data_IF_884241357493
#
_entry.id   IF_884241357493
#
_cell.length_a   1.000
_cell.length_b   1.000
_cell.length_c   1.000
_cell.angle_alpha   90.00
_cell.angle_beta   90.00
_cell.angle_gamma   90.00
#
_symmetry.space_group_name_H-M   'P 1'
#
loop_
_entity.id
_entity.type
_entity.pdbx_description
1 polymer ?
#
# COMPACT_ATOMS: atom_id res chain seq x y z
N UNK A 1 24.95 -15.09 2.12
CA UNK A 1 23.32 -15.61 1.85
C UNK A 1 23.49 -14.19 0.95
N UNK A 2 23.47 -14.51 -0.83
CA UNK A 2 23.61 -13.65 -1.33
C UNK A 2 22.47 -14.01 -2.86
N UNK A 3 21.60 -14.15 -2.61
CA UNK A 3 21.03 -14.90 -3.95
C UNK A 3 19.00 -14.35 -4.20
N UNK A 4 18.59 -13.34 -3.57
CA UNK A 4 17.71 -12.59 -3.59
C UNK A 4 17.38 -11.15 -4.28
N UNK A 5 18.39 -10.76 -4.64
CA UNK A 5 18.45 -9.33 -5.48
C UNK A 5 18.19 -9.71 -6.98
N UNK A 6 18.79 -10.56 -7.26
CA UNK A 6 18.03 -10.69 -9.13
C UNK A 6 16.95 -11.06 -9.50
N UNK A 7 16.17 -11.97 -8.63
CA UNK A 7 14.71 -12.22 -9.12
C UNK A 7 13.74 -10.98 -8.94
N UNK A 8 14.03 -10.20 -8.04
CA UNK A 8 13.40 -8.68 -7.97
C UNK A 8 13.29 -7.97 -9.25
N UNK A 9 14.17 -7.77 -9.32
CA UNK A 9 14.75 -6.99 -11.07
C UNK A 9 13.74 -7.66 -12.27
N UNK A 10 13.70 -8.63 -11.94
CA UNK A 10 13.32 -9.43 -13.17
C UNK A 10 11.58 -9.54 -13.06
N UNK A 11 10.86 -9.60 -11.68
CA UNK A 11 9.70 -8.91 -11.27
C UNK A 11 9.14 -7.57 -11.98
N UNK A 12 10.07 -6.49 -11.09
CA UNK A 12 10.02 -5.38 -11.81
C UNK A 12 10.26 -5.06 -13.39
N UNK A 13 11.00 -5.71 -13.38
CA UNK A 13 10.94 -5.41 -15.37
C UNK A 13 9.75 -6.11 -16.39
N UNK A 14 9.20 -6.84 -15.55
CA UNK A 14 8.22 -8.17 -15.95
C UNK A 14 6.70 -7.05 -15.68
N UNK A 15 6.80 -6.73 -14.29
CA UNK A 15 5.53 -5.84 -13.95
C UNK A 15 5.69 -4.08 -14.88
N UNK A 16 6.88 -3.98 -15.26
CA UNK A 16 7.02 -2.57 -16.00
C UNK A 16 6.51 -2.65 -17.51
N UNK A 17 6.80 -4.13 -17.96
CA UNK A 17 6.56 -4.49 -19.33
C UNK A 17 5.06 -4.83 -19.86
N UNK A 18 4.26 -5.18 -18.48
CA UNK A 18 3.30 -5.22 -18.74
C UNK A 18 2.70 -3.87 -18.28
N UNK A 19 3.19 -2.71 -17.52
CA UNK A 19 1.98 -1.55 -17.00
C UNK A 19 3.02 -0.49 -18.31
N UNK A 20 4.22 -0.66 -19.22
CA UNK A 20 3.92 0.31 -20.71
C UNK A 20 2.86 -0.18 -21.36
N UNK A 21 1.99 -1.30 -21.45
CA UNK A 21 1.11 -1.56 -22.90
C UNK A 21 -0.34 -1.04 -22.45
N UNK A 22 -0.62 0.07 -21.88
CA UNK A 22 -1.84 0.45 -21.57
C UNK A 22 -1.95 2.21 -21.96
N UNK A 23 -1.21 2.74 -23.09
CA UNK A 23 -2.15 3.77 -23.62
C UNK A 23 -3.07 3.42 -24.14
N UNK A 24 -4.87 3.20 -23.90
CA UNK A 24 -5.33 3.68 -24.71
C UNK A 24 -5.22 4.28 -25.67
N UNK A 25 -5.38 3.75 -27.24
CA UNK A 25 -5.22 4.81 -28.32
C UNK A 25 -6.18 5.90 -28.35
N UNK A 26 -5.61 7.25 -28.01
CA UNK A 26 -6.50 8.53 -28.18
C UNK A 26 -6.19 8.46 -29.94
N UNK A 27 -7.27 8.60 -30.21
CA UNK A 27 -7.93 8.72 -31.78
C UNK A 27 -7.79 9.89 -31.90
N UNK A 28 -6.40 10.68 -32.39
CA UNK A 28 -5.97 11.68 -33.00
C UNK A 28 -7.42 11.95 -33.74
N UNK A 29 -8.31 13.12 -33.30
CA UNK A 29 -9.05 13.60 -34.13
C UNK A 29 -8.81 14.98 -34.83
N UNK A 30 -8.27 15.10 -35.70
CA UNK A 30 -7.56 15.95 -36.61
C UNK A 30 -8.04 17.53 -36.16
N UNK A 31 -7.09 18.78 -36.41
CA UNK A 31 -7.14 19.69 -36.95
C UNK A 31 -8.10 20.98 -36.64
N UNK A 32 -7.42 21.83 -35.37
CA UNK A 32 -8.25 23.17 -35.64
C UNK A 32 -6.79 24.39 -35.65
N UNK A 33 -6.91 24.83 -36.23
CA UNK A 33 -5.86 25.77 -36.70
C UNK A 33 -6.16 26.66 -35.86
N UNK A 34 -5.27 27.41 -34.76
CA UNK A 34 -5.55 29.25 -34.37
C UNK A 34 -4.07 29.94 -33.38
N UNK A 35 -3.41 30.32 -34.33
CA UNK A 35 -2.83 31.42 -34.08
C UNK A 35 -1.60 31.48 -32.74
N UNK A 36 -0.01 32.07 -33.17
CA UNK A 36 0.88 32.05 -31.95
C UNK A 36 0.26 33.09 -30.53
N UNK A 37 0.37 32.41 -30.09
CA UNK A 37 0.55 33.41 -28.51
C UNK A 37 1.70 32.77 -27.85
N UNK A 38 2.89 33.66 -27.17
CA UNK A 38 3.95 33.55 -26.53
C UNK A 38 3.62 31.97 -25.53
N UNK A 39 4.52 31.53 -25.31
CA UNK A 39 4.27 30.05 -24.65
C UNK A 39 3.94 30.86 -23.23
N UNK A 40 3.21 31.00 -22.41
CA UNK A 40 2.90 30.82 -20.98
C UNK A 40 3.61 29.98 -20.77
N UNK A 41 4.96 30.25 -19.82
CA UNK A 41 5.57 29.16 -19.29
C UNK A 41 5.07 28.65 -18.02
N UNK A 42 4.08 27.69 -18.20
CA UNK A 42 3.50 26.89 -16.91
C UNK A 42 4.29 26.35 -16.27
N UNK A 43 4.39 26.72 -15.20
CA UNK A 43 5.45 26.49 -13.81
C UNK A 43 6.00 24.66 -13.91
N UNK A 44 6.43 24.58 -14.41
CA UNK A 44 7.19 23.58 -14.81
C UNK A 44 7.15 22.26 -13.56
N UNK A 45 6.09 21.19 -13.75
CA UNK A 45 6.05 20.69 -12.41
C UNK A 45 6.74 19.72 -12.51
N UNK A 46 8.01 19.53 -10.98
CA UNK A 46 9.04 18.73 -10.58
C UNK A 46 7.98 17.11 -9.94
N UNK A 47 9.12 16.19 -10.21
CA UNK A 47 9.01 14.82 -9.84
C UNK A 47 8.89 14.73 -8.13
N UNK A 48 7.77 14.38 -7.67
CA UNK A 48 7.31 14.17 -5.68
C UNK A 48 8.48 14.02 -5.15
N UNK A 49 9.40 12.74 -5.92
CA UNK A 49 10.35 11.86 -5.24
C UNK A 49 11.91 12.43 -5.61
N UNK A 50 12.13 12.71 -7.24
CA UNK A 50 13.41 13.36 -7.27
C UNK A 50 13.57 15.06 -6.69
N UNK A 51 12.96 15.52 -7.12
CA UNK A 51 12.03 17.05 -7.23
C UNK A 51 13.19 18.05 -8.05
N UNK A 52 13.51 16.97 -9.54
CA UNK A 52 13.77 17.39 -10.29
C UNK A 52 12.95 17.81 -11.39
N UNK A 53 12.76 18.99 -12.09
CA UNK A 53 11.95 19.31 -13.23
C UNK A 53 11.51 18.49 -14.36
N UNK A 54 10.57 18.01 -14.90
CA UNK A 54 10.41 16.98 -15.71
C UNK A 54 9.10 17.50 -16.83
N UNK A 55 9.64 17.22 -18.25
CA UNK A 55 8.56 17.75 -19.06
C UNK A 55 7.86 16.28 -19.17
N UNK A 56 7.70 15.13 -18.62
CA UNK A 56 7.45 13.97 -18.56
C UNK A 56 6.65 13.35 -17.17
N UNK A 57 5.49 14.11 -16.35
CA UNK A 57 5.24 13.41 -15.45
C UNK A 57 4.06 12.96 -15.66
N UNK A 58 4.04 11.53 -14.87
CA UNK A 58 2.36 10.74 -15.01
C UNK A 58 2.14 10.62 -13.21
N UNK A 59 0.74 10.27 -13.31
CA UNK A 59 0.36 9.71 -11.92
C UNK A 59 0.77 8.33 -11.60
N UNK A 60 1.36 7.93 -10.72
CA UNK A 60 1.72 6.91 -10.52
C UNK A 60 0.55 6.23 -9.88
N UNK A 61 -0.31 5.04 -11.33
CA UNK A 61 -0.89 3.93 -10.85
C UNK A 61 -0.74 3.40 -9.45
N UNK A 62 0.66 2.95 -9.13
CA UNK A 62 1.27 1.99 -8.25
C UNK A 62 0.91 2.74 -6.76
N UNK A 63 1.28 4.26 -6.53
CA UNK A 63 0.90 5.12 -5.83
C UNK A 63 -0.59 5.24 -5.41
N UNK A 64 -1.92 4.98 -6.17
CA UNK A 64 -2.77 5.09 -5.78
C UNK A 64 -3.18 3.82 -5.11
N UNK A 65 -2.51 2.54 -5.51
CA UNK A 65 -2.69 1.29 -5.38
C UNK A 65 -2.13 1.22 -3.81
N UNK A 66 -1.24 2.33 -3.24
CA UNK A 66 -0.51 2.09 -1.67
C UNK A 66 -1.40 2.93 -0.67
N UNK A 67 -1.51 1.74 0.46
CA UNK A 67 -2.06 2.53 1.72
C UNK A 67 -1.54 2.63 2.80
N UNK A 68 -0.89 3.47 3.41
CA UNK A 68 -0.50 3.08 5.02
C UNK A 68 -1.59 2.50 6.02
N UNK A 69 -1.08 2.43 7.32
CA UNK A 69 -2.06 1.85 7.91
C UNK A 69 -2.44 2.61 9.06
N UNK A 70 -2.40 3.90 8.58
CA UNK A 70 -2.96 5.28 9.13
C UNK A 70 -3.81 5.76 8.28
N UNK A 71 -4.50 4.62 7.24
CA UNK A 71 -5.63 4.99 5.93
C UNK A 71 -5.31 6.31 4.84
N UNK A 72 -3.92 6.60 5.15
CA UNK A 72 -3.64 7.45 4.25
C UNK A 72 -3.82 7.34 3.00
N UNK A 73 -4.14 7.43 1.64
CA UNK A 73 -3.55 6.54 0.57
C UNK A 73 -2.29 7.56 -0.53
N UNK A 74 -1.91 6.94 -0.58
CA UNK A 74 -1.17 7.73 -2.10
C UNK A 74 -2.00 8.67 -2.25
N UNK A 75 -1.60 9.84 -2.06
CA UNK A 75 -2.16 11.32 -3.16
C UNK A 75 -1.78 11.43 -4.64
N UNK A 76 -2.42 11.80 -5.62
CA UNK A 76 -2.10 12.11 -6.79
C UNK A 76 -0.63 12.22 -7.00
N UNK A 77 0.16 11.40 -6.97
CA UNK A 77 1.43 11.92 -6.97
C UNK A 77 2.10 11.83 -8.44
N UNK A 78 3.07 12.94 -9.01
CA UNK A 78 2.84 13.03 -10.02
C UNK A 78 4.76 12.94 -10.19
N UNK A 79 5.07 11.93 -10.72
CA UNK A 79 6.16 10.95 -10.36
C UNK A 79 6.73 10.73 -11.68
N UNK A 80 7.66 10.81 -12.13
CA UNK A 80 8.95 10.62 -12.98
C UNK A 80 8.99 9.29 -13.43
N UNK A 81 9.28 8.49 -14.73
CA UNK A 81 8.94 6.83 -15.19
C UNK A 81 10.53 6.00 -14.09
N UNK A 82 11.83 6.83 -14.28
CA UNK A 82 12.67 6.26 -13.15
C UNK A 82 12.48 5.96 -12.02
N UNK A 83 11.71 7.34 -11.11
CA UNK A 83 11.17 7.24 -9.68
C UNK A 83 10.09 6.57 -9.57
N UNK A 84 9.18 6.04 -10.70
CA UNK A 84 7.87 5.55 -10.34
C UNK A 84 8.00 3.98 -10.25
N UNK A 85 9.48 3.28 -10.87
CA UNK A 85 10.32 2.25 -10.79
C UNK A 85 10.60 1.91 -9.42
N UNK A 86 11.49 2.59 -8.97
CA UNK A 86 12.07 3.05 -7.63
C UNK A 86 11.14 2.94 -6.51
N UNK A 87 9.88 3.61 -6.67
CA UNK A 87 9.25 3.47 -5.74
C UNK A 87 8.32 2.33 -5.37
N UNK A 88 7.72 1.49 -6.89
CA UNK A 88 7.37 0.44 -6.90
C UNK A 88 8.32 -1.07 -5.82
N UNK A 89 9.40 -0.44 -5.92
CA UNK A 89 10.54 -1.53 -5.25
C UNK A 89 10.46 -0.96 -3.48
N UNK A 90 10.82 0.23 -3.45
CA UNK A 90 10.52 0.51 -2.49
C UNK A 90 9.73 0.48 -1.22
N UNK A 91 8.33 0.59 -2.08
CA UNK A 91 7.32 -0.20 -1.07
C UNK A 91 7.19 -1.41 -1.31
N UNK A 92 7.53 -2.34 -1.76
CA UNK A 92 7.59 -3.70 -1.96
C UNK A 92 8.32 -4.35 -0.63
N UNK A 93 9.80 -3.35 -0.49
CA UNK A 93 10.60 -3.97 0.13
C UNK A 93 10.52 -2.75 1.67
N UNK A 94 8.98 -2.38 1.88
CA UNK A 94 8.66 -1.67 2.75
C UNK A 94 9.95 -0.52 3.67
N UNK A 95 10.63 0.03 1.98
CA UNK A 95 11.18 1.18 2.73
C UNK A 95 10.58 2.42 2.44
N UNK A 96 9.57 2.72 1.29
CA UNK A 96 9.32 3.87 0.99
C UNK A 96 8.34 4.46 2.46
N UNK A 97 8.26 5.62 3.03
CA UNK A 97 7.54 6.01 4.19
C UNK A 97 5.81 6.56 3.02
N UNK A 98 5.46 6.81 4.00
CA UNK A 98 3.60 7.38 4.03
C UNK A 98 4.05 8.95 3.24
N UNK A 99 3.08 9.43 2.66
CA UNK A 99 3.45 10.27 1.91
C UNK A 99 2.78 11.66 2.52
N UNK A 100 2.18 11.30 3.46
CA UNK A 100 1.40 12.29 4.65
C UNK A 100 2.59 12.62 5.60
N UNK A 101 2.24 14.22 5.92
CA UNK A 101 3.10 15.23 6.76
C UNK A 101 2.88 14.27 7.81
N UNK A 102 3.64 13.87 8.93
CA UNK A 102 3.93 13.74 10.60
C UNK A 102 4.05 12.01 10.45
N UNK A 103 3.35 11.39 9.28
CA UNK A 103 3.00 10.01 9.01
C UNK A 103 4.71 8.96 8.62
N UNK A 104 5.13 8.74 9.61
CA UNK A 104 6.51 7.61 10.03
C UNK A 104 6.09 6.09 8.94
N UNK A 105 4.97 5.83 9.28
CA UNK A 105 4.80 4.62 8.76
C UNK A 105 4.91 3.97 7.33
N UNK A 106 5.75 2.92 6.86
CA UNK A 106 5.61 2.48 5.46
C UNK A 106 4.37 1.98 4.43
N UNK A 107 4.70 2.54 3.31
CA UNK A 107 3.59 2.37 2.46
C UNK A 107 3.67 0.64 2.40
N UNK A 108 2.35 0.45 2.01
CA UNK A 108 2.12 -1.07 1.67
C UNK A 108 1.35 -0.80 0.35
N UNK A 109 1.29 -2.00 -0.52
CA UNK A 109 0.44 -1.98 -1.62
C UNK A 109 -0.74 -2.74 -0.69
N UNK A 110 -1.60 -2.30 -0.83
CA UNK A 110 -3.21 -2.71 -0.64
C UNK A 110 -3.73 -3.59 -2.03
N UNK A 111 -3.59 -5.10 -1.73
CA UNK A 111 -4.02 -5.84 -2.12
C UNK A 111 -5.70 -5.33 -1.99
N UNK A 112 -6.52 -4.52 -2.72
CA UNK A 112 -7.66 -4.68 -2.72
C UNK A 112 -8.00 -6.05 -3.25
N UNK A 113 -8.91 -6.68 -2.24
CA UNK A 113 -9.56 -8.04 -2.35
C UNK A 113 -9.78 -7.73 -3.83
N UNK A 114 -9.20 -8.46 -4.96
CA UNK A 114 -9.75 -8.69 -6.63
C UNK A 114 -11.42 -9.58 -5.86
N UNK A 115 -12.25 -9.01 -5.99
CA UNK A 115 -13.10 -9.75 -6.05
C UNK A 115 -13.98 -10.54 -6.50
N UNK A 116 -13.61 -10.02 -7.86
CA UNK A 116 -13.57 -11.03 -9.30
C UNK A 116 -12.57 -11.15 -9.85
N UNK A 117 -12.17 -11.92 -10.73
CA UNK A 117 -11.04 -11.92 -11.87
C UNK A 117 -11.35 -12.88 -12.93
N UNK A 118 -11.50 -12.54 -13.97
CA UNK A 118 -11.68 -13.45 -15.24
C UNK A 118 -10.18 -14.19 -16.02
N UNK A 119 -9.92 -14.78 -16.21
CA UNK A 119 -9.20 -14.99 -17.43
C UNK A 119 -9.89 -15.26 -18.70
N UNK A 120 -9.63 -14.42 -19.50
CA UNK A 120 -9.65 -14.55 -20.97
C UNK A 120 -8.62 -14.61 -21.45
N UNK A 121 -8.07 -15.64 -22.52
CA UNK A 121 -7.01 -15.60 -23.43
C UNK A 121 -5.36 -15.26 -23.12
N UNK A 122 -5.04 -15.90 -21.75
CA UNK A 122 -3.77 -15.38 -20.51
C UNK A 122 -3.92 -14.11 -20.01
N UNK A 123 -5.06 -13.43 -20.19
CA UNK A 123 -4.80 -12.15 -19.66
C UNK A 123 -5.84 -11.87 -18.35
N UNK A 124 -5.82 -11.80 -17.01
CA UNK A 124 -6.56 -11.87 -15.80
C UNK A 124 -6.65 -10.16 -16.44
N UNK A 125 -8.12 -10.09 -16.41
CA UNK A 125 -9.16 -9.45 -16.38
C UNK A 125 -9.47 -8.81 -14.85
N UNK A 126 -9.82 -7.86 -14.24
CA UNK A 126 -9.81 -7.10 -12.49
C UNK A 126 -10.61 -6.40 -12.99
N UNK A 127 -11.96 -6.28 -12.30
CA UNK A 127 -13.15 -6.40 -12.41
C UNK A 127 -12.75 -5.42 -10.87
N UNK A 128 -13.59 -4.01 -10.79
CA UNK A 128 -13.45 -3.19 -9.69
C UNK A 128 -15.18 -2.55 -10.06
N UNK A 129 -15.64 -3.26 -8.85
CA UNK A 129 -16.85 -2.55 -8.50
C UNK A 129 -16.81 -1.36 -8.08
N UNK A 130 -17.36 -0.39 -8.60
CA UNK A 130 -17.75 1.06 -8.35
C UNK A 130 -19.46 1.55 -8.54
N UNK A 131 -20.37 1.46 -7.61
CA UNK A 131 -21.19 1.48 -7.14
C UNK A 131 -21.80 0.33 -7.58
N UNK A 132 -22.72 0.07 -7.88
CA UNK A 132 -23.72 -0.87 -9.07
C UNK A 132 -23.54 -1.35 -10.38
N UNK A 133 -22.12 -0.46 -10.47
CA UNK A 133 -21.84 -1.09 -11.91
C UNK A 133 -20.03 -1.29 -12.15
N UNK A 134 -19.79 -2.60 -12.84
CA UNK A 134 -18.91 -3.45 -13.27
C UNK A 134 -18.19 -2.87 -14.26
N UNK A 135 -16.87 -2.18 -13.97
CA UNK A 135 -16.06 -1.70 -14.67
C UNK A 135 -14.70 -2.49 -14.79
N UNK A 136 -14.12 -2.71 -16.17
CA UNK A 136 -13.18 -3.63 -16.35
C UNK A 136 -12.05 -2.46 -16.18
N UNK A 137 -11.52 -1.90 -15.20
CA UNK A 137 -10.64 -1.13 -14.74
C UNK A 137 -8.97 -1.22 -15.55
N UNK A 138 -8.74 -3.11 -15.62
CA UNK A 138 -6.97 -3.09 -16.03
C UNK A 138 -7.11 -4.42 -16.57
N UNK A 139 -6.07 -4.26 -17.72
CA UNK A 139 -5.46 -5.76 -18.35
C UNK A 139 -4.07 -6.05 -17.31
N UNK A 140 -4.11 -6.87 -16.86
CA UNK A 140 -3.01 -7.18 -16.20
C UNK A 140 -2.35 -8.72 -16.27
N UNK A 141 -1.60 -8.69 -17.88
CA UNK A 141 -0.82 -9.99 -17.94
C UNK A 141 -0.02 -10.13 -16.96
N UNK A 142 0.42 -10.87 -15.83
CA UNK A 142 1.79 -11.25 -15.48
C UNK A 142 1.49 -10.97 -13.92
N UNK A 143 -0.01 -10.96 -13.33
CA UNK A 143 -0.13 -10.42 -12.47
C UNK A 143 -0.16 -11.16 -11.04
N UNK A 144 -0.12 -12.50 -11.65
CA UNK A 144 -0.49 -13.35 -10.41
C UNK A 144 1.12 -13.80 -9.48
N UNK A 145 2.00 -14.41 -10.15
CA UNK A 145 3.36 -14.45 -9.78
C UNK A 145 3.26 -12.66 -8.64
N UNK A 146 3.33 -11.57 -9.48
CA UNK A 146 3.58 -10.28 -8.39
C UNK A 146 2.68 -9.98 -7.52
N UNK A 147 1.74 -10.20 -7.41
CA UNK A 147 0.81 -10.16 -5.99
C UNK A 147 1.36 -11.29 -5.17
N UNK A 148 1.39 -12.90 -5.75
CA UNK A 148 2.18 -14.05 -4.71
C UNK A 148 3.31 -13.19 -4.05
N UNK A 149 4.34 -12.25 -4.36
CA UNK A 149 5.20 -12.17 -4.49
C UNK A 149 5.47 -10.70 -3.25
N UNK A 150 4.23 -9.74 -3.86
CA UNK A 150 4.02 -8.68 -2.68
C UNK A 150 3.85 -9.50 -0.97
N UNK A 151 2.64 -10.45 -1.52
CA UNK A 151 1.86 -10.87 -0.63
C UNK A 151 3.13 -11.79 0.63
N UNK A 152 3.81 -12.47 -0.02
CA UNK A 152 5.17 -13.61 0.57
C UNK A 152 5.97 -12.55 0.79
N UNK A 153 6.25 -11.13 0.56
CA UNK A 153 7.10 -9.99 1.18
C UNK A 153 6.15 -9.26 2.12
N UNK A 154 5.08 -9.45 1.99
CA UNK A 154 3.89 -8.51 3.44
C UNK A 154 4.06 -9.21 4.83
N UNK A 155 5.29 -9.36 5.66
CA UNK A 155 5.53 -9.73 6.66
C UNK A 155 6.45 -9.39 7.64
N UNK A 156 5.65 -9.60 9.11
CA UNK A 156 6.57 -9.05 9.88
C UNK A 156 6.78 -9.94 11.25
N UNK A 157 7.68 -9.97 12.44
CA UNK A 157 8.38 -10.63 12.66
C UNK A 157 7.41 -10.20 14.46
N UNK A 158 6.57 -11.39 14.63
CA UNK A 158 5.73 -10.40 16.08
C UNK A 158 6.48 -10.65 17.12
N UNK A 159 6.62 -9.75 18.41
CA UNK A 159 7.45 -9.22 19.03
C UNK A 159 7.37 -10.28 20.48
N UNK A 160 6.50 -10.47 20.63
CA UNK A 160 5.55 -11.59 21.26
C UNK A 160 6.30 -13.31 21.47
N UNK A 161 6.01 -13.78 19.98
CA UNK A 161 6.06 -14.91 19.45
C UNK A 161 7.39 -15.27 18.41
N UNK A 162 8.18 -14.34 18.43
CA UNK A 162 9.23 -14.47 16.93
C UNK A 162 8.24 -14.83 15.95
N UNK A 163 7.23 -15.35 15.39
CA UNK A 163 6.81 -15.59 14.33
C UNK A 163 6.76 -14.93 12.96
N UNK A 164 7.33 -14.84 12.08
CA UNK A 164 7.23 -14.63 11.10
C UNK A 164 5.46 -14.13 10.60
N UNK A 165 4.28 -13.14 10.27
CA UNK A 165 3.03 -13.20 10.28
C UNK A 165 3.18 -12.05 9.35
N UNK A 166 2.14 -12.65 8.00
CA UNK A 166 1.77 -11.70 7.16
C UNK A 166 0.72 -10.68 7.83
N UNK A 167 0.93 -9.71 7.34
CA UNK A 167 0.25 -7.91 7.97
C UNK A 167 -1.14 -8.29 7.76
N UNK A 168 -2.03 -9.03 6.95
CA UNK A 168 -3.48 -9.55 7.62
C UNK A 168 -3.82 -10.77 8.29
N UNK A 169 -3.29 -11.00 9.36
CA UNK A 169 -2.90 -11.63 10.35
C UNK A 169 -2.42 -10.56 11.30
N UNK A 170 -1.14 -8.97 11.18
CA UNK A 170 -1.30 -8.47 12.24
C UNK A 170 -1.87 -7.76 12.74
N UNK A 171 -2.10 -7.37 13.88
CA UNK A 171 -2.62 -6.68 14.55
C UNK A 171 -1.93 -4.97 15.07
N UNK A 172 -2.05 -3.78 14.63
CA UNK A 172 -1.61 -2.46 14.98
C UNK A 172 -3.28 -2.62 16.26
N UNK A 173 -2.75 -2.55 17.46
CA UNK A 173 -3.35 -2.32 19.16
C UNK A 173 -4.41 -0.98 18.55
N UNK A 174 -3.81 0.09 17.99
CA UNK A 174 -4.56 1.13 17.81
C UNK A 174 -4.39 1.94 16.59
N UNK A 175 -4.97 1.79 15.33
CA UNK A 175 -4.76 3.25 14.34
C UNK A 175 -3.82 4.42 14.70
N UNK A 176 -3.77 4.95 15.90
CA UNK A 176 -2.92 5.87 16.18
C UNK A 176 -1.41 5.58 16.94
N UNK A 177 -1.10 4.46 16.56
CA UNK A 177 -0.30 3.98 16.39
C UNK A 177 0.92 4.70 15.29
N UNK A 178 2.50 4.88 15.77
CA UNK A 178 2.46 5.29 14.42
C UNK A 178 4.11 4.39 14.07
N UNK A 179 3.91 3.23 14.36
CA UNK A 179 4.05 2.02 13.64
C UNK A 179 4.10 1.35 13.06
N UNK A 180 4.24 0.09 12.36
CA UNK A 180 3.63 -0.96 11.59
C UNK A 180 2.94 -1.77 12.67
N UNK A 181 2.17 -2.61 12.40
CA UNK A 181 1.79 -3.96 13.01
C UNK A 181 3.11 -4.25 13.66
N UNK A 182 2.93 -5.09 14.89
CA UNK A 182 4.45 -5.70 15.86
C UNK A 182 3.45 -7.02 16.57
N UNK A 183 2.60 -7.41 16.19
CA UNK A 183 1.84 -8.26 17.38
C UNK A 183 0.99 -9.00 15.84
N UNK A 184 1.03 -10.45 16.00
CA UNK A 184 0.18 -11.17 15.85
C UNK A 184 -1.33 -11.44 16.35
N UNK A 185 -2.22 -11.17 15.74
CA UNK A 185 -4.11 -11.45 15.93
C UNK A 185 -3.71 -12.06 17.32
N UNK A 186 -3.45 -13.49 17.29
CA UNK A 186 -4.09 -14.06 18.90
C UNK A 186 -2.83 -12.96 19.80
N UNK A 187 -1.56 -13.18 19.64
CA UNK A 187 -0.41 -12.36 21.00
C UNK A 187 -1.21 -10.96 21.10
N UNK A 188 -1.71 -10.62 20.02
CA UNK A 188 -2.67 -9.45 20.73
C UNK A 188 -3.53 -9.59 21.73
N UNK A 189 -4.70 -10.58 20.71
CA UNK A 189 -5.73 -10.88 21.86
C UNK A 189 -5.14 -11.20 23.47
N UNK A 190 -4.12 -12.01 23.77
CA UNK A 190 -3.71 -12.63 24.89
C UNK A 190 -2.98 -11.64 25.74
N UNK A 191 -2.05 -10.31 25.17
CA UNK A 191 -1.71 -9.20 25.74
C UNK A 191 -3.15 -8.76 26.35
N UNK A 192 -3.97 -8.35 26.15
CA UNK A 192 -5.26 -7.41 25.96
C UNK A 192 -6.33 -8.23 27.50
N UNK A 193 -6.51 -9.70 26.93
CA UNK A 193 -7.03 -10.14 27.91
C UNK A 193 -5.63 -9.81 29.78
N UNK A 194 -4.61 -10.52 29.23
CA UNK A 194 -3.63 -10.21 30.63
C UNK A 194 -4.07 -8.95 31.24
N UNK A 195 -3.77 -7.72 30.81
CA UNK A 195 -3.83 -6.84 31.32
C UNK A 195 -5.35 -6.00 31.87
N UNK A 196 -6.73 -6.84 31.44
CA UNK A 196 -7.99 -6.19 31.75
C UNK A 196 -8.18 -7.69 32.76
N UNK A 197 -7.04 -8.66 32.96
CA UNK A 197 -7.25 -9.68 34.18
C UNK A 197 -7.04 -8.95 34.89
N UNK A 198 -5.75 -7.91 34.86
CA UNK A 198 -4.96 -7.16 35.79
C UNK A 198 -5.88 -5.71 36.55
N UNK A 199 -7.13 -5.47 35.94
CA UNK A 199 -7.39 -4.65 36.47
C UNK A 199 -7.31 -3.39 35.67
N UNK A 200 -6.49 -3.43 34.34
CA UNK A 200 -5.80 -2.16 33.96
C UNK A 200 -6.22 -1.56 32.91
N UNK A 201 -7.66 -2.05 32.53
CA UNK A 201 -8.39 -2.19 31.37
C UNK A 201 -8.33 -0.42 31.13
N UNK A 202 -8.34 1.07 31.82
CA UNK A 202 -8.35 1.75 31.51
C UNK A 202 -7.15 2.94 31.03
N UNK A 203 -5.94 2.08 30.41
CA UNK A 203 -4.58 2.28 30.92
C UNK A 203 -4.08 1.23 29.75
N UNK A 204 -4.42 0.98 29.25
CA UNK A 204 -3.73 -0.72 28.34
C UNK A 204 -2.92 0.34 26.84
N UNK A 205 -1.27 0.56 26.99
CA UNK A 205 -0.98 0.93 26.38
C UNK A 205 -0.15 0.19 25.22
N UNK A 206 0.47 0.71 23.97
CA UNK A 206 1.03 -0.24 23.04
C UNK A 206 2.60 -1.18 23.80
N UNK A 207 2.91 -2.01 23.58
CA UNK A 207 3.99 -2.64 23.43
C UNK A 207 5.29 -2.57 23.47
N UNK A 208 4.88 -1.76 21.86
CA UNK A 208 5.92 -1.38 21.28
C UNK A 208 6.66 -0.54 21.98
N UNK A 209 8.44 -0.80 21.63
CA UNK A 209 8.89 0.21 22.35
C UNK A 209 9.06 1.75 21.67
N UNK A 210 8.82 2.67 22.84
CA UNK A 210 9.01 3.86 22.79
C UNK A 210 7.67 4.46 21.80
N UNK A 211 6.38 3.55 21.84
CA UNK A 211 5.10 3.79 21.72
C UNK A 211 4.45 4.00 22.68
N UNK A 212 3.97 5.40 22.54
CA UNK A 212 3.06 6.23 23.88
C UNK A 212 1.43 6.22 23.74
N UNK A 213 1.42 5.58 22.89
CA UNK A 213 -0.53 4.96 22.45
C UNK A 213 -1.03 4.44 23.77
N UNK A 214 -2.48 4.60 23.88
CA UNK A 214 -2.81 4.09 25.11
C UNK A 214 -4.58 3.54 24.09
N UNK A 215 -4.56 2.48 24.53
CA UNK A 215 -6.03 1.70 23.44
C UNK A 215 -7.36 2.43 24.25
N UNK A 216 -8.34 3.07 23.35
CA UNK A 216 -9.64 3.24 23.95
C UNK A 216 -9.98 2.28 23.83
N UNK A 217 -11.61 2.37 23.90
CA UNK A 217 -12.62 1.49 23.96
C UNK A 217 -13.00 0.93 22.40
N UNK A 218 -13.10 1.87 21.69
CA UNK A 218 -12.74 1.24 19.83
C UNK A 218 -11.69 0.26 19.84
N UNK A 219 -10.44 0.57 19.82
CA UNK A 219 -9.15 -0.38 19.99
C UNK A 219 -9.72 -1.80 20.77
N UNK A 220 -10.36 -1.53 22.18
CA UNK A 220 -10.56 -2.95 22.63
C UNK A 220 -11.60 -3.60 21.77
N UNK A 221 -12.86 -2.94 21.64
CA UNK A 221 -13.71 -3.64 21.11
C UNK A 221 -13.46 -4.63 19.29
N UNK A 222 -12.30 -3.91 18.80
CA UNK A 222 -12.08 -4.66 17.41
C UNK A 222 -10.92 -5.70 17.49
N UNK A 223 -10.24 -5.86 18.90
CA UNK A 223 -9.04 -6.91 19.02
C UNK A 223 -9.05 -7.82 19.89
N UNK A 224 -10.47 -7.72 21.10
CA UNK A 224 -10.30 -8.54 22.25
C UNK A 224 -11.44 -9.47 21.69
N UNK A 225 -11.27 -10.56 22.19
CA UNK A 225 -12.28 -12.05 22.00
C UNK A 225 -13.40 -11.56 22.83
N UNK A 226 -14.77 -12.38 22.78
CA UNK A 226 -15.71 -11.66 23.91
C UNK A 226 -15.69 -12.34 25.03
N UNK A 227 -14.82 -12.54 25.56
CA UNK A 227 -14.65 -13.46 26.73
C UNK A 227 -13.76 -12.40 27.73
N UNK A 228 -12.78 -11.67 26.66
CA UNK A 228 -12.15 -10.16 27.16
C UNK A 228 -13.22 -8.93 27.79
N UNK A 229 -14.07 -8.89 26.98
CA UNK A 229 -15.06 -7.95 26.77
C UNK A 229 -16.33 -7.98 28.04
N UNK A 230 -16.80 -8.84 27.93
CA UNK A 230 -17.47 -9.58 29.23
C UNK A 230 -16.94 -9.65 30.72
N UNK A 231 -15.57 -9.06 31.01
CA UNK A 231 -15.41 -8.98 32.38
C UNK A 231 -14.78 -7.36 32.27
#
# INVERSE_FOLDING_TARGET
>A
MQRAELEVWKVCWKVNAAIEFCEPERKASEQDHVANSDPVVSAAKSCRVCKKPKTKLRESAFARMTKCAGNHTGSKTLICPQCDINFVWAVVTRQQECFHEDCRRKLAVVSRKMETYRFVDSALFVYVLFGSEWEAEFLVTGSSEFFQLLSAKNVFSCIVCSETVTYTHGASLTPRCQHDASLCKPCAQWFLSAQVGLGNWRKIGCPELGCKQVLDGDDMKRLADTDTLDK
#
